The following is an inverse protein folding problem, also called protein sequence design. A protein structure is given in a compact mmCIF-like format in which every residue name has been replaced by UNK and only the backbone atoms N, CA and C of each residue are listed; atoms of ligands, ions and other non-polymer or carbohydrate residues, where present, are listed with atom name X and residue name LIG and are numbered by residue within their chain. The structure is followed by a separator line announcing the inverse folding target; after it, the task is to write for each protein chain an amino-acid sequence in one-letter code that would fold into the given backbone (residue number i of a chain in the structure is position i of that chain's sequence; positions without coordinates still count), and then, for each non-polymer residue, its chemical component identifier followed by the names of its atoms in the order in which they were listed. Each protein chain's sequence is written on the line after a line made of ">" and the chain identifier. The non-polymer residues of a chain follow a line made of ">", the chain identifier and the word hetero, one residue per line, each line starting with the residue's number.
data_IF_660690651954
#
_entry.id   IF_660690651954
#
_cell.length_a   1.000
_cell.length_b   1.000
_cell.length_c   1.000
_cell.angle_alpha   90.00
_cell.angle_beta   90.00
_cell.angle_gamma   90.00
#
_symmetry.space_group_name_H-M   'P 1'
#
loop_
_entity.id
_entity.type
_entity.pdbx_description
1 polymer ?
#
# COMPACT_ATOMS: atom_id res chain seq x y z
N UNK A 1 -11.13 2.38 -19.29
CA UNK A 1 -11.85 3.57 -18.90
C UNK A 1 -13.40 3.85 -19.31
N UNK A 2 -13.46 4.16 -20.62
CA UNK A 2 -14.86 4.69 -21.02
C UNK A 2 -15.69 3.70 -20.32
N UNK A 3 -16.24 2.25 -19.86
CA UNK A 3 -16.93 1.05 -19.22
C UNK A 3 -17.14 1.90 -17.94
N UNK A 4 -15.95 2.08 -17.14
CA UNK A 4 -15.92 2.57 -15.74
C UNK A 4 -15.40 3.96 -15.43
N UNK A 5 -16.05 4.91 -16.05
CA UNK A 5 -15.48 6.14 -15.82
C UNK A 5 -15.41 6.87 -14.33
N UNK A 6 -14.81 7.16 -13.90
CA UNK A 6 -14.13 8.23 -12.68
C UNK A 6 -15.41 9.15 -12.45
N UNK A 7 -15.86 8.84 -11.54
CA UNK A 7 -16.98 9.61 -11.02
C UNK A 7 -16.60 11.14 -10.96
N UNK A 8 -17.48 12.34 -10.70
CA UNK A 8 -16.64 13.25 -10.23
C UNK A 8 -16.71 13.60 -8.69
N UNK A 9 -17.43 12.50 -8.16
CA UNK A 9 -17.12 12.87 -6.53
C UNK A 9 -15.91 11.98 -6.20
N UNK A 10 -16.32 10.51 -6.63
CA UNK A 10 -14.32 9.71 -6.90
C UNK A 10 -13.40 10.87 -7.40
N UNK A 11 -13.00 11.39 -8.11
CA UNK A 11 -12.32 12.13 -9.00
C UNK A 11 -11.68 13.26 -7.24
N UNK A 12 -12.95 14.46 -6.83
CA UNK A 12 -12.70 14.79 -5.98
C UNK A 12 -12.06 14.35 -4.12
N UNK A 13 -12.70 12.86 -4.25
CA UNK A 13 -12.39 12.28 -3.26
C UNK A 13 -10.71 11.84 -3.07
N UNK A 14 -10.28 11.29 -4.16
CA UNK A 14 -8.70 11.02 -5.25
C UNK A 14 -7.65 11.84 -4.34
N UNK A 15 -8.27 13.28 -5.25
CA UNK A 15 -7.61 14.48 -5.02
C UNK A 15 -7.24 14.59 -3.49
N UNK A 16 -8.51 14.71 -2.52
CA UNK A 16 -8.38 14.86 -1.50
C UNK A 16 -7.37 14.21 -0.58
N UNK A 17 -7.47 13.22 -0.66
CA UNK A 17 -6.58 12.03 -0.45
C UNK A 17 -5.39 11.95 -0.41
N UNK A 18 -5.09 12.39 -1.97
CA UNK A 18 -3.15 12.32 -2.24
C UNK A 18 -3.17 13.62 -1.36
N UNK A 19 -3.55 14.86 -1.84
CA UNK A 19 -2.97 16.17 -0.56
C UNK A 19 -3.18 15.77 0.83
N UNK A 20 -4.25 14.85 1.47
CA UNK A 20 -3.65 14.39 2.56
C UNK A 20 -2.99 13.80 3.19
N UNK A 21 -2.49 12.75 1.90
CA UNK A 21 -1.65 11.86 2.33
C UNK A 21 -0.18 12.73 2.05
N UNK A 22 0.03 13.98 1.33
CA UNK A 22 1.03 14.73 1.06
C UNK A 22 1.42 15.35 2.47
N UNK A 23 0.28 16.04 3.08
CA UNK A 23 0.35 16.77 4.40
C UNK A 23 0.90 15.77 5.36
N UNK A 24 0.64 14.72 5.39
CA UNK A 24 0.98 13.81 6.49
C UNK A 24 2.28 13.11 6.32
N UNK A 25 2.82 13.06 5.40
CA UNK A 25 4.31 12.90 4.92
C UNK A 25 5.33 14.14 5.23
N UNK A 26 4.75 15.27 4.75
CA UNK A 26 5.64 16.65 5.22
C UNK A 26 5.04 17.10 6.45
N UNK A 27 4.65 16.46 7.59
CA UNK A 27 4.53 16.74 8.96
C UNK A 27 2.98 18.18 9.36
N UNK A 28 2.33 18.20 7.99
CA UNK A 28 1.43 19.51 7.98
C UNK A 28 0.26 18.83 8.92
N UNK A 29 -0.26 17.82 9.00
CA UNK A 29 -1.07 16.98 9.15
C UNK A 29 -0.32 16.03 10.57
N UNK A 30 -0.66 15.76 11.44
CA UNK A 30 -0.48 15.24 12.55
C UNK A 30 -1.03 13.53 12.67
N UNK A 31 -1.66 13.47 11.82
CA UNK A 31 -2.99 12.23 11.72
C UNK A 31 -1.63 10.91 11.67
N UNK A 32 -1.97 9.70 11.89
CA UNK A 32 -0.90 8.53 11.44
C UNK A 32 -1.30 7.85 9.92
N UNK A 33 -0.94 7.83 8.64
CA UNK A 33 -1.66 6.84 7.94
C UNK A 33 -1.44 5.74 7.90
N UNK A 34 -2.68 4.72 7.59
CA UNK A 34 -2.58 3.34 7.73
C UNK A 34 -3.08 2.85 6.89
N UNK A 35 -1.88 2.17 6.26
CA UNK A 35 -2.81 1.53 4.83
C UNK A 35 -2.90 -0.40 5.42
N UNK A 36 -4.10 -0.41 5.31
CA UNK A 36 -4.46 -1.88 6.03
C UNK A 36 -5.42 -2.36 4.93
N UNK A 37 -5.61 -3.55 4.48
CA UNK A 37 -6.63 -4.48 4.28
C UNK A 37 -5.43 -5.84 3.84
N UNK A 38 -6.63 -6.40 2.66
CA UNK A 38 -6.27 -8.04 2.39
C UNK A 38 -4.93 -7.57 1.57
N UNK A 39 -4.20 -9.03 1.91
CA UNK A 39 -2.79 -9.62 1.52
C UNK A 39 -2.48 -8.81 -0.28
N UNK A 40 -3.44 -9.56 -0.69
CA UNK A 40 -4.58 -9.54 -2.31
C UNK A 40 -6.18 -9.79 -2.27
N UNK A 41 -6.24 -8.97 -3.67
CA UNK A 41 -7.64 -9.14 -3.56
C UNK A 41 -8.31 -10.09 -4.97
N UNK A 42 -8.77 -11.13 -4.35
CA UNK A 42 -8.92 -12.31 -5.24
C UNK A 42 -10.51 -12.66 -5.53
N UNK A 43 -11.65 -11.73 -4.23
CA UNK A 43 -12.88 -11.99 -4.24
C UNK A 43 -13.29 -10.23 -4.33
N UNK A 44 -14.17 -9.73 -5.53
CA UNK A 44 -14.44 -8.25 -5.59
C UNK A 44 -15.54 -8.31 -4.36
N UNK A 45 -16.49 -8.86 -4.44
CA UNK A 45 -17.51 -9.26 -3.02
C UNK A 45 -17.10 -9.00 -1.75
N UNK A 46 -16.34 -10.11 -1.17
CA UNK A 46 -15.37 -10.02 -0.08
C UNK A 46 -14.84 -8.42 0.26
N UNK A 47 -14.04 -8.19 -0.73
CA UNK A 47 -13.27 -6.37 -1.26
C UNK A 47 -14.19 -5.56 -0.41
N UNK A 48 -15.55 -5.69 -1.44
CA UNK A 48 -16.50 -4.49 -0.97
C UNK A 48 -17.03 -4.07 0.69
N UNK A 49 -17.41 -5.76 0.98
CA UNK A 49 -17.62 -5.55 2.72
C UNK A 49 -16.77 -5.74 3.05
N UNK A 50 -15.33 -5.88 3.14
CA UNK A 50 -14.31 -4.90 4.03
C UNK A 50 -14.18 -3.52 4.05
N UNK A 51 -14.64 -2.68 2.57
CA UNK A 51 -14.78 -1.89 2.59
C UNK A 51 -15.63 -0.74 3.44
N UNK A 52 -16.81 -1.32 3.08
CA UNK A 52 -17.96 -1.19 3.86
C UNK A 52 -17.51 -1.02 5.40
N UNK A 53 -17.07 -1.87 6.10
CA UNK A 53 -16.89 -2.39 7.24
C UNK A 53 -15.55 -0.89 7.75
N UNK A 54 -14.86 -0.70 6.69
CA UNK A 54 -13.49 -0.01 7.35
C UNK A 54 -13.76 1.27 6.86
N UNK A 55 -15.51 1.98 6.27
CA UNK A 55 -15.84 3.32 6.32
C UNK A 55 -15.99 3.63 7.24
N UNK A 56 -16.81 2.54 8.26
CA UNK A 56 -17.25 3.41 9.67
C UNK A 56 -16.25 3.32 10.39
N UNK A 57 -14.83 2.36 10.63
CA UNK A 57 -13.93 3.01 11.06
C UNK A 57 -12.86 4.30 11.20
N UNK A 58 -12.60 4.72 9.45
CA UNK A 58 -12.26 6.14 8.92
C UNK A 58 -13.45 6.87 9.80
N UNK A 59 -14.53 6.82 9.68
CA UNK A 59 -15.60 8.50 10.21
C UNK A 59 -15.37 8.15 11.96
N UNK A 60 -15.33 6.83 12.71
CA UNK A 60 -14.74 6.96 14.14
C UNK A 60 -13.61 7.48 14.03
N UNK A 61 -12.11 7.31 13.51
CA UNK A 61 -10.86 7.60 14.26
C UNK A 61 -10.48 8.40 13.11
N UNK A 62 -11.33 9.35 11.96
CA UNK A 62 -10.90 9.95 11.22
C UNK A 62 -10.08 11.65 11.79
N UNK A 63 -10.27 11.74 13.24
CA UNK A 63 -9.31 12.99 13.70
C UNK A 63 -7.57 12.75 13.64
N UNK A 64 -7.30 11.12 14.09
CA UNK A 64 -6.17 10.05 14.64
C UNK A 64 -6.02 9.96 13.71
N UNK A 65 -6.40 8.59 12.21
CA UNK A 65 -5.94 8.33 11.64
C UNK A 65 -6.38 8.59 10.23
N UNK A 66 -5.21 8.70 9.13
CA UNK A 66 -5.83 8.56 7.72
C UNK A 66 -5.56 7.55 7.21
N UNK A 67 -6.99 6.55 7.11
CA UNK A 67 -7.07 5.22 7.00
C UNK A 67 -7.01 5.13 5.67
N UNK A 68 -6.08 4.16 4.55
CA UNK A 68 -6.56 3.86 3.49
C UNK A 68 -6.58 2.50 3.39
N UNK A 69 -7.92 2.02 2.00
CA UNK A 69 -7.73 0.99 1.51
C UNK A 69 -7.02 0.13 1.07
N UNK A 70 -6.01 -1.00 1.45
CA UNK A 70 -5.20 -1.65 0.85
C UNK A 70 -5.79 -2.62 -0.32
N UNK A 71 -5.74 -2.65 -1.58
CA UNK A 71 -6.37 -3.27 -3.13
C UNK A 71 -5.52 -3.55 -3.63
N UNK A 72 -4.15 -4.82 -3.34
CA UNK A 72 -3.66 -5.25 -4.08
C UNK A 72 -3.84 -6.08 -5.67
N UNK A 73 -3.96 -5.99 -6.58
CA UNK A 73 -4.31 -6.52 -7.79
C UNK A 73 -3.10 -7.70 -8.06
N UNK A 74 -2.15 -7.56 -8.01
CA UNK A 74 -0.97 -8.20 -8.47
C UNK A 74 -0.21 -8.68 -7.66
N UNK A 75 0.56 -9.57 -7.64
CA UNK A 75 1.29 -10.45 -6.53
C UNK A 75 2.82 -10.87 -6.97
N UNK A 76 3.82 -10.63 -6.73
CA UNK A 76 5.24 -10.98 -7.47
C UNK A 76 5.37 -12.56 -6.56
N UNK A 77 5.29 -13.59 -7.61
CA UNK A 77 6.05 -14.85 -7.12
C UNK A 77 7.41 -15.26 -7.85
N UNK A 78 8.25 -15.70 -6.63
CA UNK A 78 9.91 -15.90 -7.29
C UNK A 78 9.59 -17.46 -7.88
N UNK A 79 8.86 -18.18 -8.06
CA UNK A 79 8.62 -19.36 -8.71
C UNK A 79 7.55 -19.56 -9.76
N UNK A 80 6.60 -20.40 -8.94
CA UNK A 80 5.14 -20.43 -9.68
C UNK A 80 4.20 -20.13 -8.82
N UNK A 81 2.74 -19.34 -9.33
CA UNK A 81 1.46 -19.63 -8.78
C UNK A 81 0.88 -18.69 -8.60
N UNK A 82 -0.51 -18.10 -8.51
CA UNK A 82 -1.38 -17.26 -8.59
C UNK A 82 -0.77 -15.81 -8.81
N UNK A 83 -0.87 -14.69 -10.05
CA UNK A 83 -0.05 -13.41 -10.31
C UNK A 83 -1.20 -12.65 -9.35
N UNK A 84 -2.31 -12.59 -9.29
CA UNK A 84 -3.09 -11.75 -8.94
C UNK A 84 -4.36 -11.52 -9.82
N UNK A 85 -5.30 -10.35 -9.51
CA UNK A 85 -6.76 -10.84 -10.00
C UNK A 85 -6.50 -10.32 -11.51
N UNK A 86 -5.62 -9.40 -11.70
CA UNK A 86 -5.57 -8.88 -13.04
C UNK A 86 -5.09 -9.79 -13.76
N UNK A 87 -4.64 -10.52 -13.63
CA UNK A 87 -3.91 -11.69 -14.62
C UNK A 87 -4.88 -12.50 -15.10
N UNK A 88 -5.48 -13.66 -13.66
CA UNK A 88 -6.14 -14.82 -13.57
C UNK A 88 -7.51 -14.66 -12.61
N UNK A 89 -7.93 -13.86 -12.91
CA UNK A 89 -9.70 -13.32 -12.06
C UNK A 89 -10.11 -14.80 -12.04
N UNK A 90 -10.12 -15.69 -12.47
CA UNK A 90 -10.96 -16.53 -12.43
C UNK A 90 -10.61 -17.95 -11.43
N UNK A 91 -9.09 -18.04 -11.00
CA UNK A 91 -8.11 -18.80 -10.16
C UNK A 91 -7.90 -20.03 -10.76
N UNK A 92 -8.45 -19.92 -11.94
CA UNK A 92 -8.18 -21.58 -13.18
C UNK A 92 -7.44 -21.61 -14.10
N UNK A 93 -6.19 -20.49 -13.98
CA UNK A 93 -5.43 -20.71 -15.02
C UNK A 93 -5.82 -20.07 -16.63
N UNK A 94 -6.81 -19.53 -16.53
CA UNK A 94 -7.32 -19.17 -18.18
C UNK A 94 -6.57 -17.90 -18.14
N UNK A 95 -6.43 -17.33 -17.71
CA UNK A 95 -5.41 -16.21 -17.73
C UNK A 95 -6.05 -14.75 -18.91
N UNK A 96 -7.92 -14.88 -18.08
CA UNK A 96 -8.67 -13.73 -18.82
C UNK A 96 -8.19 -12.60 -17.92
N UNK A 97 -7.00 -11.54 -18.64
CA UNK A 97 -6.55 -10.61 -18.29
C UNK A 97 -7.85 -9.46 -18.51
N UNK A 98 -7.98 -9.13 -19.99
CA UNK A 98 -9.27 -8.17 -19.77
C UNK A 98 -10.13 -8.32 -18.76
N UNK A 99 -10.80 -9.36 -18.61
CA UNK A 99 -11.88 -9.56 -17.53
C UNK A 99 -11.00 -9.15 -16.17
N UNK A 100 -9.92 -9.43 -16.19
CA UNK A 100 -9.56 -9.02 -14.68
C UNK A 100 -8.70 -7.41 -14.33
N UNK A 101 -8.86 -6.64 -15.50
CA UNK A 101 -8.55 -5.29 -15.47
C UNK A 101 -10.06 -4.68 -15.97
N UNK A 102 -11.27 -5.63 -16.31
CA UNK A 102 -12.38 -4.65 -16.34
C UNK A 102 -12.82 -4.73 -14.40
N UNK A 103 -12.71 -5.92 -14.09
CA UNK A 103 -13.06 -6.62 -12.57
C UNK A 103 -12.23 -5.33 -11.43
N UNK A 104 -11.06 -5.38 -11.87
CA UNK A 104 -10.26 -4.36 -10.64
C UNK A 104 -10.85 -3.15 -10.82
N UNK A 105 -11.10 -2.12 -12.05
CA UNK A 105 -11.18 -1.31 -11.87
C UNK A 105 -12.59 -0.77 -11.33
N UNK A 106 -13.61 -1.47 -11.73
CA UNK A 106 -14.77 -1.55 -11.42
C UNK A 106 -15.21 -1.34 -9.74
N UNK A 107 -13.91 -2.55 -9.38
CA UNK A 107 -14.21 -2.15 -7.91
C UNK A 107 -13.40 -1.42 -7.50
N UNK A 108 -12.66 -0.57 -7.92
CA UNK A 108 -11.85 0.57 -7.76
C UNK A 108 -12.87 2.25 -7.76
N UNK A 109 -13.61 2.00 -8.86
CA UNK A 109 -14.49 3.09 -8.98
C UNK A 109 -15.83 2.65 -7.94
N UNK A 110 -15.87 1.61 -7.25
CA UNK A 110 -17.40 1.58 -6.31
C UNK A 110 -16.58 2.17 -5.03
N UNK A 111 -14.97 1.90 -4.53
CA UNK A 111 -14.19 1.96 -3.91
C UNK A 111 -14.01 3.81 -3.71
N UNK A 112 -14.16 4.55 -4.51
CA UNK A 112 -13.98 5.93 -4.89
C UNK A 112 -14.86 6.43 -4.52
N UNK A 113 -16.05 5.72 -4.93
CA UNK A 113 -18.10 6.42 -4.97
C UNK A 113 -18.29 6.40 -3.29
N UNK A 114 -17.65 5.28 -2.43
CA UNK A 114 -17.69 5.47 -1.31
C UNK A 114 -16.85 5.81 -0.51
N UNK A 115 -16.10 6.94 -1.35
CA UNK A 115 -14.96 7.45 -0.67
C UNK A 115 -13.95 6.91 0.26
N UNK A 116 -13.54 6.00 -0.55
CA UNK A 116 -12.64 4.81 0.25
C UNK A 116 -11.22 5.19 -0.60
N UNK A 117 -10.24 6.19 -0.48
CA UNK A 117 -8.72 5.76 -0.49
C UNK A 117 -7.97 4.50 -0.95
N UNK A 118 -7.58 4.53 -2.13
CA UNK A 118 -6.67 2.81 -2.14
C UNK A 118 -4.90 3.01 -2.57
N UNK A 119 -5.10 1.86 -1.73
CA UNK A 119 -3.76 2.10 -1.80
C UNK A 119 -2.92 0.80 -2.59
N UNK A 120 -2.09 0.35 -3.60
CA UNK A 120 -1.92 -0.52 -4.43
C UNK A 120 -0.05 -0.89 -4.39
N UNK A 121 0.18 -1.83 -4.77
CA UNK A 121 1.63 -2.69 -5.04
C UNK A 121 1.30 -1.97 -7.01
N UNK A 122 2.55 -1.47 -7.45
CA UNK A 122 2.75 -1.49 -8.89
C UNK A 122 3.97 -2.26 -9.55
N UNK A 123 3.58 -3.35 -9.90
CA UNK A 123 4.06 -4.27 -10.21
C UNK A 123 4.37 -4.50 -11.68
N UNK A 124 3.44 -4.39 -12.30
CA UNK A 124 3.69 -4.51 -13.88
C UNK A 124 3.59 -2.81 -14.25
N UNK A 125 4.12 -2.55 -15.28
CA UNK A 125 4.76 -1.31 -16.10
C UNK A 125 3.21 -0.90 -17.10
N UNK A 126 2.34 -1.65 -17.77
CA UNK A 126 1.43 -1.82 -18.57
C UNK A 126 0.30 -1.14 -17.70
N UNK A 127 -0.34 -1.94 -16.67
CA UNK A 127 -1.54 -1.95 -15.72
C UNK A 127 -1.60 -0.40 -14.97
N UNK A 128 -0.69 0.26 -14.94
CA UNK A 128 -0.90 1.35 -14.48
C UNK A 128 -1.73 2.41 -15.36
N UNK A 129 -1.84 2.41 -16.45
CA UNK A 129 -2.82 2.91 -17.56
C UNK A 129 -3.81 3.02 -17.37
N UNK A 130 -4.34 2.15 -16.72
CA UNK A 130 -6.10 1.34 -16.60
C UNK A 130 -6.35 1.69 -15.37
N UNK A 131 -5.24 2.13 -14.29
CA UNK A 131 -6.14 2.39 -12.75
C UNK A 131 -5.54 3.41 -11.99
N UNK A 132 -4.47 4.03 -12.84
CA UNK A 132 -4.11 4.87 -11.72
C UNK A 132 -4.04 6.33 -11.43
N UNK A 133 -5.48 6.31 -12.44
CA UNK A 133 -6.84 7.61 -11.97
C UNK A 133 -7.22 7.22 -10.38
N UNK A 134 -7.32 6.46 -10.21
CA UNK A 134 -8.19 5.62 -8.97
C UNK A 134 -7.45 5.71 -8.06
N UNK A 135 -6.06 6.08 -7.70
CA UNK A 135 -5.42 5.57 -6.96
C UNK A 135 -4.53 6.66 -5.88
N UNK A 136 -5.08 6.50 -4.45
CA UNK A 136 -4.50 7.63 -3.75
C UNK A 136 -3.09 7.27 -3.39
N UNK A 137 -2.44 6.17 -3.26
CA UNK A 137 -0.75 5.99 -2.92
C UNK A 137 -0.51 4.52 -3.61
N UNK A 138 0.75 4.55 -3.92
CA UNK A 138 1.29 3.87 -4.69
C UNK A 138 2.41 2.61 -3.83
N UNK A 139 3.16 1.45 -3.86
CA UNK A 139 3.85 0.86 -3.29
C UNK A 139 5.11 0.57 -4.62
N UNK A 140 6.04 0.32 -4.25
CA UNK A 140 7.15 -0.46 -5.30
C UNK A 140 7.98 -1.16 -4.31
N UNK A 141 7.36 -3.05 -5.04
CA UNK A 141 7.69 -4.10 -3.89
C UNK A 141 9.28 -3.76 -3.48
N UNK A 142 9.48 -4.99 -2.41
CA UNK A 142 10.84 -5.16 -2.20
C UNK A 142 11.71 -5.50 -3.55
N UNK A 143 11.04 -6.48 -4.46
CA UNK A 143 12.17 -6.97 -5.25
C UNK A 143 12.28 -6.49 -6.50
N UNK A 144 11.55 -4.96 -6.88
CA UNK A 144 11.08 -3.88 -7.45
C UNK A 144 11.47 -2.50 -7.33
N UNK A 145 12.35 -2.59 -6.36
CA UNK A 145 12.47 -1.13 -5.45
C UNK A 145 14.35 -0.91 -6.45
N UNK A 146 15.14 -1.76 -6.85
CA UNK A 146 16.33 -2.03 -7.29
C UNK A 146 16.03 -1.73 -9.13
N UNK A 147 14.72 -2.34 -9.35
CA UNK A 147 14.77 -1.71 -10.87
C UNK A 147 14.49 -0.27 -11.44
N UNK A 148 15.16 -0.23 -12.04
CA UNK A 148 15.25 1.27 -12.92
C UNK A 148 13.91 1.63 -13.31
N UNK A 149 13.39 0.68 -14.42
CA UNK A 149 11.93 0.95 -15.44
C UNK A 149 10.62 1.10 -13.79
N UNK A 150 10.64 0.42 -12.56
CA UNK A 150 9.87 1.15 -11.42
C UNK A 150 10.42 2.37 -10.82
N UNK A 151 11.65 3.02 -10.78
CA UNK A 151 11.87 3.96 -10.22
C UNK A 151 11.62 5.05 -11.36
N UNK A 152 11.71 5.08 -12.05
CA UNK A 152 10.98 5.93 -13.49
C UNK A 152 9.46 6.36 -13.61
N UNK A 153 8.58 4.55 -13.19
CA UNK A 153 7.61 4.75 -13.41
C UNK A 153 6.92 5.40 -11.99
N UNK A 154 7.51 5.37 -10.90
CA UNK A 154 7.56 6.01 -9.65
C UNK A 154 7.13 7.73 -9.70
N UNK A 155 8.45 7.99 -10.33
CA UNK A 155 8.72 9.24 -10.81
C UNK A 155 7.96 9.92 -12.12
N UNK A 156 6.62 9.19 -12.34
CA UNK A 156 5.61 9.66 -13.55
C UNK A 156 4.38 9.29 -12.69
N UNK A 157 4.22 8.71 -11.23
CA UNK A 157 2.98 8.79 -10.63
C UNK A 157 2.54 9.86 -10.11
N UNK A 158 0.62 9.57 -10.08
CA UNK A 158 0.16 11.39 -9.94
C UNK A 158 -0.03 11.10 -8.30
N UNK A 159 0.48 9.96 -7.89
CA UNK A 159 0.49 9.50 -6.27
C UNK A 159 1.91 9.62 -5.45
N UNK A 160 1.63 9.77 -4.03
CA UNK A 160 2.51 9.10 -3.61
C UNK A 160 3.10 8.10 -3.73
N UNK A 161 4.37 7.76 -3.08
CA UNK A 161 5.38 6.39 -3.97
C UNK A 161 5.88 5.97 -2.59
N UNK A 162 5.27 4.36 -1.70
CA UNK A 162 6.61 4.10 -1.01
C UNK A 162 7.32 3.31 -1.47
N UNK A 163 8.86 3.23 -1.16
CA UNK A 163 9.61 2.18 -1.45
C UNK A 163 10.16 1.48 -0.43
N UNK A 164 9.65 -0.17 -0.65
CA UNK A 164 10.12 -1.24 0.44
C UNK A 164 11.58 -1.23 0.32
N UNK A 165 12.37 -1.12 1.57
CA UNK A 165 13.47 -1.60 2.02
C UNK A 165 13.76 -3.47 1.15
N UNK A 166 15.09 -3.67 0.90
CA UNK A 166 15.33 -4.93 -0.19
C UNK A 166 15.25 -6.11 0.43
N UNK A 167 14.76 -6.89 0.18
CA UNK A 167 14.76 -7.89 0.96
C UNK A 167 15.60 -8.72 1.85
N UNK A 168 16.74 -8.09 2.13
CA UNK A 168 17.97 -8.44 2.60
C UNK A 168 17.78 -7.85 4.35
N UNK A 169 17.06 -6.58 4.05
CA UNK A 169 16.92 -5.42 4.98
C UNK A 169 17.93 -4.10 4.69
N UNK A 170 18.25 -4.12 3.25
CA UNK A 170 18.85 -2.82 2.61
C UNK A 170 17.95 -1.82 2.81
N UNK A 171 18.85 -1.05 3.11
CA UNK A 171 18.25 0.38 3.35
C UNK A 171 18.31 1.65 2.00
N UNK A 172 19.83 1.18 1.74
CA UNK A 172 20.55 1.76 0.68
C UNK A 172 19.76 1.91 -0.75
N UNK A 173 19.05 0.23 -1.15
CA UNK A 173 18.45 0.06 -2.10
C UNK A 173 17.17 1.25 -2.39
N UNK A 174 16.23 1.20 -1.31
CA UNK A 174 15.28 2.51 -0.97
C UNK A 174 15.22 3.86 -1.34
N UNK A 175 16.51 4.36 -0.67
CA UNK A 175 17.14 5.26 -0.44
C UNK A 175 17.44 6.10 -1.68
N UNK A 176 17.94 4.86 -3.05
CA UNK A 176 18.51 5.24 -4.19
C UNK A 176 17.20 5.54 -4.97
N UNK A 177 16.27 4.80 -5.04
CA UNK A 177 15.33 4.35 -5.79
C UNK A 177 14.70 6.36 -5.03
N UNK A 178 14.23 6.38 -4.01
CA UNK A 178 13.42 7.74 -3.57
C UNK A 178 14.26 8.98 -4.20
N UNK A 179 16.19 8.90 -4.45
CA UNK A 179 16.61 9.39 -5.02
C UNK A 179 16.44 9.75 -6.07
N UNK A 180 16.43 8.39 -6.82
CA UNK A 180 15.56 8.71 -8.58
C UNK A 180 14.67 8.92 -9.20
N UNK A 181 13.21 8.79 -8.22
CA UNK A 181 12.15 9.02 -8.00
C UNK A 181 11.88 10.08 -8.12
N UNK A 182 12.60 11.16 -7.10
CA UNK A 182 12.28 12.37 -7.03
C UNK A 182 12.62 13.21 -7.97
N UNK A 183 13.29 12.61 -9.11
CA UNK A 183 14.10 13.39 -10.28
C UNK A 183 13.39 12.72 -11.47
N UNK A 184 13.21 14.21 -12.42
CA UNK A 184 13.06 13.66 -13.74
C UNK A 184 13.55 12.89 -14.51
N UNK A 185 12.36 11.78 -15.06
CA UNK A 185 13.03 10.96 -16.31
C UNK A 185 12.36 10.60 -17.59
N UNK A 186 13.29 10.55 -19.07
CA UNK A 186 12.79 10.55 -20.41
C UNK A 186 12.84 8.90 -20.01
N UNK A 187 11.34 8.33 -20.44
CA UNK A 187 10.64 6.62 -20.52
C UNK A 187 10.09 6.69 -21.93
N UNK A 188 10.50 5.18 -22.03
CA UNK A 188 9.32 4.54 -23.28
C UNK A 188 7.95 3.59 -22.15
N UNK A 189 6.92 4.55 -22.41
CA UNK A 189 5.36 3.60 -22.14
C UNK A 189 4.76 3.76 -23.29
N UNK A 190 3.43 2.95 -22.84
CA UNK A 190 2.24 2.94 -23.37
C UNK A 190 1.69 3.74 -22.95
N UNK A 191 0.41 4.06 -23.96
CA UNK A 191 -0.26 5.54 -24.10
C UNK A 191 -1.59 5.37 -23.93
N UNK A 192 -3.11 5.70 -23.51
CA UNK A 192 -4.05 5.13 -23.54
C UNK A 192 -4.76 4.81 -24.72
N UNK A 193 -4.40 5.23 -25.71
CA UNK A 193 -4.18 4.81 -26.89
C UNK A 193 -4.14 3.57 -27.35
N UNK A 194 -3.22 3.14 -26.49
CA UNK A 194 -2.74 0.98 -26.58
C UNK A 194 -1.33 1.41 -26.93
N UNK A 195 -0.73 2.60 -27.97
CA UNK A 195 0.33 2.61 -28.75
C UNK A 195 1.26 3.06 -27.47
N UNK A 196 2.71 2.45 -27.92
CA UNK A 196 4.12 3.43 -27.60
C UNK A 196 4.63 4.65 -27.71
N UNK A 197 4.62 5.16 -26.69
CA UNK A 197 4.80 7.29 -26.62
C UNK A 197 6.07 6.73 -25.40
N UNK A 198 6.69 8.24 -26.26
CA UNK A 198 7.74 8.83 -25.36
C UNK A 198 7.13 9.83 -24.18
N UNK A 199 7.41 9.99 -22.53
CA UNK A 199 6.86 10.56 -21.77
C UNK A 199 8.10 11.03 -21.20
N UNK A 200 8.10 12.46 -20.38
CA UNK A 200 9.12 12.95 -19.49
C UNK A 200 8.56 13.39 -18.20
N UNK A 201 8.96 12.39 -17.51
CA UNK A 201 8.44 12.67 -15.47
C UNK A 201 8.81 14.10 -15.20
N UNK A 202 8.30 14.73 -14.36
CA UNK A 202 8.74 15.85 -13.31
C UNK A 202 9.73 15.03 -12.16
N UNK A 203 9.57 14.14 -11.42
CA UNK A 203 10.28 13.10 -10.42
C UNK A 203 8.55 13.55 -9.28
N UNK A 204 8.65 12.63 -8.36
CA UNK A 204 7.55 12.39 -7.67
C UNK A 204 8.52 13.02 -5.96
N UNK A 205 8.49 14.18 -5.61
CA UNK A 205 9.25 14.30 -4.42
C UNK A 205 8.35 13.71 -3.05
N UNK A 206 7.14 13.08 -3.20
CA UNK A 206 6.44 12.71 -2.17
C UNK A 206 6.91 10.82 -2.12
N UNK A 207 8.01 10.12 -2.79
CA UNK A 207 8.49 9.24 -2.65
C UNK A 207 9.10 9.03 -0.76
N UNK A 208 9.23 8.00 -0.91
CA UNK A 208 9.28 7.25 0.93
C UNK A 208 9.58 5.94 1.07
N UNK A 209 10.05 5.56 2.59
CA UNK A 209 10.61 4.25 2.29
C UNK A 209 9.77 3.79 3.02
N UNK A 210 9.77 2.45 3.42
CA UNK A 210 8.64 1.70 3.80
C UNK A 210 10.06 0.06 4.32
N UNK A 211 9.54 0.62 5.86
CA UNK A 211 10.15 -0.64 6.67
C UNK A 211 9.13 -2.10 6.71
N UNK A 212 10.18 -2.73 6.02
CA UNK A 212 9.15 -4.17 6.11
C UNK A 212 9.98 -5.84 6.75
N UNK A 213 10.83 -5.13 7.30
CA UNK A 213 12.26 -6.50 8.03
C UNK A 213 13.09 -6.55 6.75
N UNK A 214 13.79 -7.81 6.93
CA UNK A 214 15.00 -8.25 6.15
C UNK A 214 15.20 -10.22 6.33
N UNK A 215 16.33 -10.29 5.73
CA UNK A 215 16.86 -11.57 6.21
C UNK A 215 17.15 -11.75 7.38
N UNK A 216 18.12 -10.59 7.91
CA UNK A 216 18.82 -10.17 9.75
C UNK A 216 17.64 -9.92 10.88
N UNK A 217 16.32 -10.20 9.79
CA UNK A 217 14.96 -9.85 10.76
C UNK A 217 14.11 -8.41 11.16
N UNK A 218 13.43 -8.74 11.79
CA UNK A 218 12.59 -7.55 12.16
C UNK A 218 13.36 -6.02 11.87
N UNK A 219 12.61 -4.61 11.39
CA UNK A 219 12.72 -3.32 11.77
C UNK A 219 12.17 -2.48 11.69
N UNK A 220 11.54 -2.86 13.19
CA UNK A 220 10.48 -1.89 13.63
C UNK A 220 11.02 -1.25 14.73
N UNK A 221 11.93 -1.32 15.56
CA UNK A 221 11.88 -1.36 16.50
C UNK A 221 12.46 0.08 16.48
N UNK A 222 12.28 1.14 17.84
CA UNK A 222 13.00 2.71 17.55
C UNK A 222 14.38 2.87 16.97
N UNK A 223 14.97 2.27 17.78
CA UNK A 223 16.45 1.92 17.30
C UNK A 223 16.75 1.47 15.42
N UNK A 224 15.87 0.96 14.71
CA UNK A 224 15.62 1.20 13.24
C UNK A 224 14.96 1.91 12.99
N UNK A 225 14.08 2.57 13.48
CA UNK A 225 13.44 3.76 13.15
C UNK A 225 14.79 5.17 12.98
N UNK A 226 14.95 5.05 14.07
CA UNK A 226 16.32 6.23 14.46
C UNK A 226 17.32 6.54 12.83
N UNK A 227 17.81 5.38 13.13
CA UNK A 227 19.07 4.88 12.41
C UNK A 227 18.54 5.39 10.84
N UNK A 228 17.11 4.75 10.25
CA UNK A 228 16.64 5.07 8.83
C UNK A 228 16.51 6.27 8.82
N UNK A 229 15.82 7.33 9.93
CA UNK A 229 15.65 8.59 9.75
C UNK A 229 16.78 9.68 9.63
N UNK A 230 17.62 9.31 10.43
CA UNK A 230 19.29 9.52 10.28
C UNK A 230 19.74 9.66 8.81
N UNK A 231 19.90 8.28 8.61
CA UNK A 231 20.28 8.25 6.77
C UNK A 231 19.71 9.01 5.95
N UNK A 232 18.00 9.11 6.01
CA UNK A 232 17.65 10.17 5.47
C UNK A 232 17.61 11.67 5.34
N UNK A 233 17.88 11.60 6.68
CA UNK A 233 18.42 13.26 6.75
C UNK A 233 19.39 13.47 6.24
N UNK A 234 20.63 12.39 6.48
CA UNK A 234 21.87 12.58 5.76
C UNK A 234 22.21 12.93 4.14
N UNK A 235 20.97 12.62 3.58
CA UNK A 235 20.91 12.39 2.18
C UNK A 235 20.00 13.32 1.30
N UNK A 236 19.14 14.28 2.50
CA UNK A 236 18.32 14.95 2.44
C UNK A 236 17.34 15.23 1.59
N UNK A 237 16.44 13.88 1.99
CA UNK A 237 15.45 12.89 2.00
C UNK A 237 13.73 13.16 2.82
N UNK A 238 12.96 13.20 2.66
CA UNK A 238 11.67 12.88 3.31
C UNK A 238 12.30 12.48 5.02
N UNK A 239 12.65 12.41 6.12
CA UNK A 239 12.92 11.94 6.95
C UNK A 239 11.77 11.50 8.18
N UNK A 240 11.05 10.91 8.03
CA UNK A 240 9.96 10.00 8.24
C UNK A 240 10.11 8.72 7.60
N UNK A 241 8.98 7.53 8.38
CA UNK A 241 9.28 5.66 7.81
C UNK A 241 8.02 5.70 7.86
N UNK A 242 7.61 4.90 6.84
CA UNK A 242 6.16 3.78 7.33
C UNK A 242 6.74 2.84 7.70
N UNK A 243 6.14 2.13 8.42
CA UNK A 243 6.46 0.82 9.32
C UNK A 243 4.99 -0.52 8.37
N UNK A 244 5.45 -1.28 7.84
CA UNK A 244 4.95 -2.51 7.51
C UNK A 244 4.85 -3.48 8.65
N UNK A 245 3.82 -4.24 9.35
CA UNK A 245 4.11 -4.69 10.51
C UNK A 245 3.36 -6.31 10.31
N UNK A 246 3.59 -6.77 8.47
CA UNK A 246 4.07 -8.09 8.26
C UNK A 246 5.27 -8.32 8.13
N UNK A 247 5.10 -9.26 7.21
CA UNK A 247 6.33 -9.38 6.09
C UNK A 247 7.28 -10.18 7.21
N UNK A 248 8.42 -9.40 6.79
CA UNK A 248 10.10 -9.99 7.58
C UNK A 248 9.66 -9.36 9.11
N UNK A 249 8.56 -8.15 9.34
CA UNK A 249 8.67 -7.52 10.63
C UNK A 249 7.38 -8.48 11.43
N UNK A 250 7.14 -9.50 10.97
CA UNK A 250 6.03 -10.18 11.52
C UNK A 250 6.63 -11.32 11.54
N UNK A 251 7.85 -11.54 11.12
CA UNK A 251 8.73 -13.09 10.70
C UNK A 251 7.60 -14.07 10.10
N UNK A 252 6.77 -13.78 9.15
CA UNK A 252 5.24 -14.24 8.88
C UNK A 252 4.89 -14.88 9.61
N UNK A 253 4.41 -14.38 10.61
CA UNK A 253 3.22 -14.83 11.68
C UNK A 253 2.06 -13.97 11.37
N UNK A 254 1.04 -14.00 11.19
CA UNK A 254 0.12 -12.62 10.98
C UNK A 254 -0.75 -12.09 12.79
N UNK A 255 -0.40 -12.88 13.28
CA UNK A 255 -0.85 -12.67 14.93
C UNK A 255 0.19 -11.68 15.48
N UNK A 256 2.03 -11.84 14.78
CA UNK A 256 2.53 -10.85 15.39
C UNK A 256 2.76 -9.74 14.88
N UNK A 257 1.91 -9.33 13.96
CA UNK A 257 1.25 -7.77 13.36
C UNK A 257 0.75 -7.41 14.83
N UNK A 258 0.61 -7.77 15.35
CA UNK A 258 -0.02 -7.13 16.93
C UNK A 258 0.87 -6.90 17.39
N UNK A 259 1.67 -7.24 17.47
CA UNK A 259 2.76 -7.10 18.72
C UNK A 259 3.89 -5.87 17.96
N UNK A 260 4.05 -5.99 16.78
CA UNK A 260 4.72 -4.95 16.03
C UNK A 260 3.76 -3.87 16.35
N UNK A 261 2.52 -3.76 15.96
CA UNK A 261 1.47 -2.65 16.66
C UNK A 261 1.76 -1.87 17.72
N UNK A 262 1.70 -2.59 18.77
CA UNK A 262 1.91 -2.40 19.88
C UNK A 262 3.50 -1.69 20.35
N UNK A 263 4.21 -1.88 19.95
CA UNK A 263 5.67 -1.38 19.91
C UNK A 263 5.32 0.03 19.12
N UNK A 264 5.04 -0.11 18.09
CA UNK A 264 4.89 1.44 16.78
C UNK A 264 3.92 2.26 17.86
N UNK A 265 2.94 1.58 18.23
CA UNK A 265 2.06 2.56 19.01
C UNK A 265 2.48 2.77 20.44
N UNK A 266 3.53 2.33 21.05
CA UNK A 266 4.65 3.29 22.28
C UNK A 266 5.26 3.95 21.32
N UNK A 267 5.94 3.74 20.76
CA UNK A 267 7.01 5.01 19.65
C UNK A 267 6.31 6.23 20.09
N UNK A 268 4.98 5.82 19.35
CA UNK A 268 4.22 6.81 18.56
C UNK A 268 4.07 7.69 20.20
N UNK A 269 3.17 7.02 21.16
CA UNK A 269 2.68 7.84 22.21
C UNK A 269 3.61 8.29 22.91
N UNK A 270 5.08 7.70 23.14
CA UNK A 270 5.84 8.63 23.09
C UNK A 270 6.93 9.82 23.18
N UNK A 271 6.31 10.63 21.96
CA UNK A 271 6.31 11.22 20.81
C UNK A 271 6.70 11.53 20.14
N UNK A 272 7.03 10.24 19.18
CA UNK A 272 8.20 10.05 18.19
C UNK A 272 7.03 11.06 16.85
N UNK A 273 8.03 11.49 16.02
CA UNK A 273 7.72 12.05 14.96
C UNK A 273 7.81 11.61 13.93
N UNK A 274 9.03 10.50 13.68
CA UNK A 274 9.21 9.57 12.88
C UNK A 274 8.77 8.30 12.01
N UNK A 275 7.48 8.35 12.70
CA UNK A 275 6.55 7.38 11.93
C UNK A 275 5.31 8.35 11.57
N UNK A 276 5.44 8.23 10.14
CA UNK A 276 4.11 9.25 9.48
C UNK A 276 2.93 8.13 8.85
N UNK A 277 3.79 6.54 9.20
CA UNK A 277 2.31 5.92 8.56
C UNK A 277 2.95 4.55 8.79
N UNK A 278 2.05 3.66 8.69
CA UNK A 278 2.31 1.33 8.81
C UNK A 278 1.10 1.30 7.55
N UNK A 279 1.47 0.16 7.29
CA UNK A 279 0.85 -1.36 6.67
C UNK A 279 0.67 -2.54 7.41
N UNK A 280 -0.71 -2.49 7.56
CA UNK A 280 -1.07 -3.62 7.77
C UNK A 280 -1.95 -5.09 7.08
N UNK A 281 -1.71 -6.08 6.97
CA UNK A 281 -2.17 -7.24 6.38
C UNK A 281 -3.60 -7.71 6.96
N UNK A 282 -4.94 -7.41 6.99
CA UNK A 282 -5.99 -7.96 7.20
C UNK A 282 -6.94 -8.00 6.75
N UNK A 283 -7.99 -9.02 6.91
CA UNK A 283 -9.16 -9.51 6.00
C UNK A 283 -10.22 -9.37 6.94
N UNK A 284 -11.59 -10.08 6.82
CA UNK A 284 -12.73 -10.57 7.16
C UNK A 284 -12.67 -11.31 8.17
N UNK A 285 -12.10 -12.49 7.37
CA UNK A 285 -11.70 -13.80 8.40
C UNK A 285 -9.71 -13.93 8.64
N UNK A 286 -9.36 -13.82 9.56
CA UNK A 286 -8.06 -14.41 9.80
C UNK A 286 -7.40 -15.56 8.92
N UNK A 287 -5.93 -15.75 9.06
CA UNK A 287 -5.21 -16.92 8.14
C UNK A 287 -5.04 -16.32 6.84
N UNK A 288 -5.20 -17.79 6.16
CA UNK A 288 -4.57 -17.70 4.72
C UNK A 288 -5.53 -18.85 4.32
N UNK A 289 -5.87 -19.09 3.45
CA UNK A 289 -6.15 -20.79 2.31
C UNK A 289 -4.89 -20.84 1.26
N UNK A 290 -4.98 -22.03 0.40
CA UNK A 290 -4.53 -22.20 -0.39
C UNK A 290 -5.46 -21.65 -1.66
N UNK A 291 -4.56 -21.37 -2.74
CA UNK A 291 -5.50 -20.68 -4.15
C UNK A 291 -6.50 -22.40 -4.90
N UNK A 292 -8.30 -22.64 -5.11
CA UNK A 292 -8.78 -23.14 -5.51
C UNK A 292 -9.69 -22.36 -6.50
N UNK A 293 -10.76 -22.85 -6.76
CA UNK A 293 -12.20 -22.76 -7.25
C UNK A 293 -12.54 -21.52 -6.68
N UNK A 294 -13.05 -20.50 -6.51
CA UNK A 294 -14.03 -19.43 -6.08
C UNK A 294 -14.71 -20.05 -4.87
N UNK A 295 -15.93 -20.81 -5.65
CA UNK A 295 -16.94 -21.73 -4.72
C UNK A 295 -16.05 -22.43 -4.16
N UNK A 296 -15.01 -23.25 -4.12
CA UNK A 296 -14.64 -24.00 -2.96
C UNK A 296 -13.56 -23.35 -1.59
N UNK A 297 -13.32 -21.68 -1.96
CA UNK A 297 -12.88 -20.78 -0.79
C UNK A 297 -13.64 -20.31 0.42
N UNK A 298 -13.26 -20.28 1.10
CA UNK A 298 -13.65 -19.89 2.44
C UNK A 298 -13.97 -18.28 2.10
N UNK A 299 -14.79 -17.61 2.43
CA UNK A 299 -15.16 -16.27 1.76
C UNK A 299 -14.48 -15.28 3.02
N UNK A 300 -13.84 -14.42 2.27
CA UNK A 300 -13.13 -13.75 3.24
C UNK A 300 -11.86 -13.81 3.71
N UNK A 301 -11.14 -14.82 3.21
CA UNK A 301 -10.08 -15.43 3.77
C UNK A 301 -9.03 -15.40 2.75
N UNK A 302 -7.80 -14.69 3.08
CA UNK A 302 -6.82 -14.70 1.74
C UNK A 302 -6.30 -15.67 1.55
N UNK A 303 -5.78 -15.94 0.41
CA UNK A 303 -5.28 -17.10 -0.51
C UNK A 303 -3.74 -16.55 -0.98
N UNK A 304 -3.37 -15.83 -0.29
CA UNK A 304 -1.63 -15.75 -0.24
C UNK A 304 -1.58 -15.57 1.08
N UNK A 305 -0.37 -14.41 1.65
CA UNK A 305 -0.24 -14.01 2.67
C UNK A 305 -1.09 -14.08 3.65
N UNK A 306 -0.93 -14.59 5.20
CA UNK A 306 -2.01 -14.72 6.55
C UNK A 306 -2.30 -13.52 6.58
N UNK A 307 -3.55 -13.18 7.02
CA UNK A 307 -3.90 -11.88 7.61
C UNK A 307 -4.43 -11.82 8.54
N UNK A 308 -4.49 -10.87 9.40
CA UNK A 308 -5.02 -10.54 11.07
C UNK A 308 -6.99 -10.51 10.71
N UNK A 309 -7.56 -11.05 11.33
CA UNK A 309 -9.06 -11.47 11.54
C UNK A 309 -9.30 -9.68 11.45
N UNK A 310 -11.06 -9.58 11.13
CA UNK A 310 -11.81 -7.96 11.65
C UNK A 310 -11.54 -7.53 12.82
N UNK A 311 -12.14 -8.02 13.59
CA UNK A 311 -11.76 -7.93 15.27
C UNK A 311 -10.27 -7.75 15.99
N UNK A 312 -9.32 -8.11 15.21
CA UNK A 312 -8.11 -7.75 15.37
C UNK A 312 -7.78 -6.27 14.97
N UNK A 313 -8.01 -6.31 13.88
CA UNK A 313 -7.86 -4.82 12.90
C UNK A 313 -8.62 -3.23 13.97
N UNK A 314 -10.00 -3.74 14.10
CA UNK A 314 -10.50 -3.30 14.31
C UNK A 314 -10.06 -2.22 16.30
N UNK A 315 -9.54 -3.87 16.86
CA UNK A 315 -8.47 -3.04 18.29
C UNK A 315 -7.35 -2.92 17.72
N UNK A 316 -6.56 -3.11 16.67
CA UNK A 316 -5.39 -2.51 16.42
C UNK A 316 -5.61 -1.37 16.05
N UNK A 317 -6.65 -0.86 15.05
CA UNK A 317 -6.64 0.69 14.48
C UNK A 317 -6.92 1.77 16.04
N UNK A 318 -7.98 0.75 16.54
CA UNK A 318 -8.15 1.71 18.09
C UNK A 318 -6.93 1.79 18.92
N UNK A 319 -6.22 1.34 19.03
CA UNK A 319 -5.21 0.95 19.81
C UNK A 319 -3.80 2.58 19.07
N UNK A 320 -3.43 1.98 17.76
CA UNK A 320 -2.85 3.54 17.33
C UNK A 320 -3.27 4.51 17.45
N UNK A 321 -4.69 4.66 17.31
CA UNK A 321 -5.38 5.90 17.13
C UNK A 321 -5.00 6.85 18.70
N UNK A 322 -5.66 5.89 19.68
CA UNK A 322 -4.94 6.32 21.03
C UNK A 322 -3.36 6.29 21.36
N UNK A 323 -3.07 6.26 20.29
CA UNK A 323 -1.27 6.33 20.47
C UNK A 323 -0.92 7.89 19.77
N UNK A 324 -1.48 8.29 18.86
CA UNK A 324 -1.73 9.21 17.71
C UNK A 324 -2.30 10.47 19.06
N UNK A 325 -3.49 10.38 20.07
CA UNK A 325 -4.20 11.11 20.61
C UNK A 325 -3.26 11.48 21.83
N UNK A 326 -2.52 10.46 21.98
CA UNK A 326 -1.02 10.87 23.62
C UNK A 326 0.04 11.87 23.20
N UNK A 327 0.23 11.11 21.95
CA UNK A 327 1.55 12.12 21.09
C UNK A 327 1.12 13.45 21.27
N UNK A 328 -0.18 13.97 20.56
CA UNK A 328 -1.12 15.38 20.28
C UNK A 328 -1.74 15.97 21.98
N UNK A 329 -1.47 14.93 22.84
CA UNK A 329 -1.93 16.06 23.80
C UNK A 329 -0.53 16.35 25.11
#
# INVERSE_FOLDING_TARGET
>A
MEKFPLSEKGSLAIFQARESIKNILEGRDNRLMVIVGPCSIHDSKSAREYAEKLVVLREELQDDLFIVMRVYFEKPRTTIGWKGLINDPDLDESFNIDKGLMIARHLLTDLADMDVPVAVEYLDLITPQYISDLISWGAIGARTTESQSHRELASALSCPVGFKNGTTGSLSVAIDAIKSANNPHHLLSVNKEGGVSHYTSSGNETAHIILRGGADGPNYSQAHVEKTVDQLRAEGLLDRVMVDFSHANSQKQFKNQLSVGDDIAAQISSGSQDIFGVMIESHLNEGNQAVGPLESLKYGVSITDSCIGWEDTENLLKTLAQSVQKRNA
#
